data_IF_827113420599
#
_entry.id   IF_827113420599
#
_cell.length_a   1.000
_cell.length_b   1.000
_cell.length_c   1.000
_cell.angle_alpha   90.00
_cell.angle_beta   90.00
_cell.angle_gamma   90.00
#
_symmetry.space_group_name_H-M   'P 1'
#
loop_
_entity.id
_entity.type
_entity.pdbx_description
1 polymer ?
#
# COMPACT_ATOMS: atom_id res chain seq x y z
N UNK A 1 12.20 6.16 6.38
CA UNK A 1 11.62 4.84 5.28
C UNK A 1 11.93 4.27 5.67
N UNK A 2 10.35 3.17 5.43
CA UNK A 2 10.16 2.03 5.59
C UNK A 2 9.27 1.19 4.23
N UNK A 3 10.06 0.22 3.96
CA UNK A 3 9.57 -0.86 3.16
C UNK A 3 8.20 -2.17 3.88
N UNK A 4 7.39 -1.85 2.61
CA UNK A 4 6.36 -2.75 3.62
C UNK A 4 6.00 -3.89 2.13
N UNK A 5 6.52 -4.93 2.38
CA UNK A 5 6.69 -6.02 1.06
C UNK A 5 5.55 -7.03 1.39
N UNK A 6 5.02 -7.79 0.91
CA UNK A 6 4.16 -9.09 0.79
C UNK A 6 4.29 -9.50 -0.17
N UNK A 7 5.07 -10.94 0.16
CA UNK A 7 4.95 -12.02 -1.63
C UNK A 7 2.95 -12.00 -1.54
N UNK A 8 3.37 -13.40 -2.62
CA UNK A 8 2.21 -13.70 -3.25
C UNK A 8 1.56 -15.05 -2.19
N UNK A 9 0.17 -14.80 -1.92
CA UNK A 9 -0.95 -15.08 -1.24
C UNK A 9 -1.99 -15.04 -1.78
N UNK A 10 -2.93 -16.27 -0.95
CA UNK A 10 -4.14 -17.00 -1.44
C UNK A 10 -4.79 -16.27 -0.29
N UNK A 11 -6.13 -15.19 -1.02
CA UNK A 11 -7.39 -14.37 0.05
C UNK A 11 -8.21 -15.84 -0.12
N UNK A 12 -8.82 -16.17 -1.08
CA UNK A 12 -10.17 -17.12 -1.04
C UNK A 12 -10.62 -17.92 -2.37
N UNK A 13 -11.69 -18.78 -2.56
CA UNK A 13 -12.51 -19.28 -3.19
C UNK A 13 -13.78 -18.46 -3.66
N UNK A 14 -13.75 -18.01 -5.41
CA UNK A 14 -14.70 -17.25 -5.55
C UNK A 14 -13.87 -16.19 -6.03
N UNK A 15 -13.91 -15.83 -7.51
CA UNK A 15 -13.73 -14.43 -7.87
C UNK A 15 -14.40 -13.23 -7.80
N UNK A 16 -15.42 -12.85 -9.16
CA UNK A 16 -16.61 -11.93 -9.72
C UNK A 16 -17.71 -12.87 -8.95
N UNK A 17 -17.79 -14.15 -9.33
CA UNK A 17 -18.97 -14.67 -8.78
C UNK A 17 -18.25 -15.73 -7.38
N UNK A 18 -18.89 -15.15 -6.58
CA UNK A 18 -18.50 -16.42 -5.43
C UNK A 18 -19.16 -17.93 -5.25
N UNK A 19 -19.84 -17.81 -5.96
CA UNK A 19 -20.26 -19.26 -6.02
C UNK A 19 -19.16 -20.30 -6.98
N UNK A 20 -18.41 -20.09 -7.42
CA UNK A 20 -16.90 -20.44 -7.88
C UNK A 20 -15.97 -21.17 -6.88
N UNK A 21 -15.31 -22.11 -7.42
CA UNK A 21 -13.88 -23.10 -6.69
C UNK A 21 -13.10 -22.17 -7.08
N UNK A 22 -12.46 -21.07 -8.18
CA UNK A 22 -11.62 -20.81 -8.66
C UNK A 22 -10.90 -19.73 -7.00
N UNK A 23 -9.38 -19.91 -7.35
CA UNK A 23 -8.91 -19.45 -6.87
C UNK A 23 -8.74 -18.20 -6.75
N UNK A 24 -8.90 -16.79 -5.77
CA UNK A 24 -8.17 -15.72 -5.82
C UNK A 24 -6.78 -15.09 -4.95
N UNK A 25 -6.13 -15.05 -5.37
CA UNK A 25 -4.79 -15.12 -5.38
C UNK A 25 -4.22 -13.66 -5.53
N UNK A 26 -3.78 -12.90 -4.54
CA UNK A 26 -2.82 -11.92 -4.67
C UNK A 26 -1.92 -11.76 -4.95
N UNK A 27 -1.25 -11.12 -6.08
CA UNK A 27 0.46 -10.98 -6.08
C UNK A 27 1.04 -10.36 -5.58
N UNK A 28 2.29 -10.76 -5.59
CA UNK A 28 3.13 -9.54 -4.98
C UNK A 28 3.42 -8.30 -4.88
N UNK A 29 3.17 -7.54 -3.62
CA UNK A 29 3.75 -5.85 -3.92
C UNK A 29 4.45 -5.74 -2.46
N UNK A 30 4.81 -4.25 -2.82
CA UNK A 30 5.91 -3.55 -1.96
C UNK A 30 5.27 -2.06 -1.91
N UNK A 31 5.18 -1.23 -1.00
CA UNK A 31 4.87 -0.29 -0.20
C UNK A 31 6.09 0.45 0.24
N UNK A 32 6.66 1.53 -0.99
CA UNK A 32 7.73 2.49 -0.06
C UNK A 32 7.24 3.63 0.64
N UNK A 33 7.34 3.60 2.33
CA UNK A 33 6.81 5.18 3.17
C UNK A 33 7.82 5.72 3.75
N UNK A 34 7.92 6.54 3.27
CA UNK A 34 9.19 7.90 3.82
C UNK A 34 8.40 8.88 4.94
N UNK A 35 8.90 8.72 5.78
CA UNK A 35 8.99 10.18 6.90
C UNK A 35 10.37 10.95 7.49
N UNK A 36 10.28 12.37 7.43
CA UNK A 36 10.71 13.31 7.93
C UNK A 36 10.63 14.01 8.74
N UNK A 37 11.26 14.26 9.55
CA UNK A 37 10.62 15.98 10.78
C UNK A 37 11.72 16.47 11.17
N UNK A 38 11.66 17.79 11.51
CA UNK A 38 12.56 18.38 11.72
C UNK A 38 12.01 19.37 13.03
N UNK A 39 12.91 19.16 14.06
CA UNK A 39 12.97 20.28 15.06
C UNK A 39 13.48 21.66 14.83
N UNK A 40 12.59 22.50 14.70
CA UNK A 40 12.48 23.84 14.08
C UNK A 40 12.86 24.65 15.56
N UNK A 41 11.97 24.38 16.90
CA UNK A 41 12.69 25.06 17.98
C UNK A 41 12.75 23.91 18.96
N UNK A 42 12.57 24.55 20.29
CA UNK A 42 12.06 23.26 21.56
C UNK A 42 10.70 23.13 21.63
N UNK A 43 9.72 23.65 20.97
CA UNK A 43 8.71 24.45 20.89
C UNK A 43 8.05 23.98 19.68
N UNK A 44 8.38 23.32 18.28
CA UNK A 44 8.43 23.71 17.09
C UNK A 44 8.73 22.52 16.35
N UNK A 45 8.14 21.38 15.72
CA UNK A 45 8.66 20.20 14.87
C UNK A 45 8.08 20.23 13.64
N UNK A 46 8.67 20.41 12.57
CA UNK A 46 7.74 20.44 11.11
C UNK A 46 8.35 18.79 10.67
N UNK A 47 6.94 18.15 10.12
CA UNK A 47 6.70 16.63 9.80
C UNK A 47 6.62 16.79 8.12
N UNK A 48 6.94 15.67 7.31
CA UNK A 48 6.83 15.25 6.14
C UNK A 48 6.53 13.72 6.54
N UNK A 49 4.87 13.49 5.65
CA UNK A 49 4.75 11.66 5.36
C UNK A 49 4.39 11.85 4.17
N UNK A 50 4.96 10.56 3.69
CA UNK A 50 4.43 10.09 2.01
C UNK A 50 4.29 8.55 2.33
N UNK A 51 3.47 7.97 1.78
CA UNK A 51 2.86 6.78 2.08
C UNK A 51 2.81 6.32 0.42
N UNK A 52 2.99 5.32 0.25
CA UNK A 52 2.99 4.47 -1.14
C UNK A 52 3.61 4.95 -2.38
N UNK A 53 4.83 5.80 -1.89
CA UNK A 53 5.49 6.72 -2.63
C UNK A 53 5.66 6.19 -4.36
N UNK A 54 5.92 5.38 -4.73
CA UNK A 54 6.10 4.25 -5.58
C UNK A 54 4.89 4.29 -6.69
N UNK A 55 3.75 4.01 -5.53
CA UNK A 55 2.30 4.38 -6.28
C UNK A 55 1.95 2.61 -6.67
N UNK A 56 2.37 1.62 -5.80
CA UNK A 56 1.91 0.48 -6.39
C UNK A 56 1.22 -0.29 -6.10
N UNK A 57 0.50 -0.72 -7.19
CA UNK A 57 -1.24 -0.96 -7.07
C UNK A 57 -1.31 -2.63 -6.40
N UNK A 58 -2.57 -2.88 -6.29
CA UNK A 58 -2.41 -4.37 -5.68
C UNK A 58 -3.40 -5.04 -6.97
N UNK A 59 -2.93 -5.67 -7.22
CA UNK A 59 -2.74 -6.74 -8.06
C UNK A 59 -3.53 -8.41 -7.22
N UNK A 60 -5.21 -9.31 -8.30
CA UNK A 60 -5.00 -10.62 -8.06
C UNK A 60 -5.45 -11.41 -9.17
N UNK A 61 -4.92 -12.07 -9.19
CA UNK A 61 -5.23 -13.14 -10.21
C UNK A 61 -5.78 -14.54 -9.35
N UNK A 62 -6.15 -15.15 -11.00
CA UNK A 62 -7.26 -16.68 -11.04
C UNK A 62 -5.59 -17.97 -10.56
N UNK A 63 -6.16 -18.72 -10.99
CA UNK A 63 -5.02 -20.13 -10.83
C UNK A 63 -4.06 -19.87 -11.46
N UNK A 64 -3.63 -18.96 -12.53
CA UNK A 64 -2.90 -18.78 -13.70
C UNK A 64 -2.87 -17.21 -13.88
N UNK A 65 -1.38 -16.56 -13.70
CA UNK A 65 -1.29 -15.85 -13.78
C UNK A 65 -1.64 -14.90 -15.29
N UNK A 66 -2.08 -15.01 -15.89
CA UNK A 66 -2.90 -14.76 -16.82
C UNK A 66 -4.32 -14.02 -16.39
N UNK A 67 -5.10 -14.90 -16.08
CA UNK A 67 -6.52 -14.58 -15.11
C UNK A 67 -6.69 -13.67 -14.36
N UNK A 68 -6.23 -12.35 -14.93
CA UNK A 68 -6.42 -11.04 -14.03
C UNK A 68 -8.22 -11.14 -13.39
N UNK A 69 -8.18 -11.22 -12.16
CA UNK A 69 -9.64 -11.03 -11.01
C UNK A 69 -10.10 -9.48 -10.67
N UNK A 70 -8.91 -8.73 -10.19
CA UNK A 70 -9.04 -7.54 -9.99
C UNK A 70 -7.75 -6.78 -9.91
N UNK A 71 -7.61 -5.20 -9.99
CA UNK A 71 -6.97 -4.10 -9.78
C UNK A 71 -7.63 -3.17 -8.97
N UNK A 72 -6.37 -2.99 -7.62
CA UNK A 72 -7.29 -1.79 -6.60
C UNK A 72 -5.82 -0.66 -7.17
N UNK A 73 -6.02 0.31 -7.45
CA UNK A 73 -5.01 1.15 -8.03
C UNK A 73 -4.51 2.04 -6.72
N UNK A 74 -3.12 1.83 -6.67
CA UNK A 74 -2.14 2.48 -5.27
C UNK A 74 -1.80 3.80 -6.04
N UNK A 75 -2.45 5.11 -5.01
CA UNK A 75 -1.90 6.09 -4.89
C UNK A 75 -0.69 6.78 -4.32
N UNK A 76 0.14 7.09 -4.46
CA UNK A 76 1.16 8.11 -3.46
C UNK A 76 0.29 8.81 -2.46
N UNK A 77 0.11 8.95 -1.53
CA UNK A 77 -0.01 10.50 -0.39
C UNK A 77 1.05 10.85 0.07
N UNK A 78 0.49 12.27 0.16
CA UNK A 78 1.52 13.19 0.81
C UNK A 78 1.10 13.71 1.96
N UNK A 79 1.70 13.98 3.26
CA UNK A 79 0.94 15.07 4.13
C UNK A 79 2.48 16.23 4.61
N UNK A 80 2.29 17.09 5.23
CA UNK A 80 3.21 18.16 5.61
C UNK A 80 2.22 18.63 7.18
N UNK A 81 2.95 18.39 7.68
CA UNK A 81 2.61 19.44 9.06
C UNK A 81 3.35 20.18 9.92
N UNK A 82 2.70 20.96 11.10
CA UNK A 82 3.32 21.38 12.09
C UNK A 82 2.82 21.01 13.51
N UNK A 83 3.75 20.54 14.30
CA UNK A 83 3.47 20.59 15.45
C UNK A 83 4.30 21.75 16.50
N UNK A 84 3.35 22.03 17.81
CA UNK A 84 3.92 23.14 18.69
C UNK A 84 3.36 22.69 20.01
N UNK A 85 4.20 22.92 20.87
CA UNK A 85 3.89 21.95 22.41
C UNK A 85 4.16 23.88 22.89
N UNK A 86 3.70 24.05 23.79
CA UNK A 86 3.54 25.59 24.79
C UNK A 86 2.92 25.29 26.54
#
# INVERSE_FOLDING_TARGET
VAYNFRDQFFDRFGQNDRNTTEPTIFDEYGQLDVSASYDYSDTMTIFFEGVNVTSEDLRAGGRYANHMVNVATGSARYAVGVRAEF
#
